data_IF_872633552939
#
_entry.id   IF_872633552939
#
_cell.length_a   1.000
_cell.length_b   1.000
_cell.length_c   1.000
_cell.angle_alpha   90.00
_cell.angle_beta   90.00
_cell.angle_gamma   90.00
#
_symmetry.space_group_name_H-M   'P 1'
#
loop_
_entity.id
_entity.type
_entity.pdbx_description
1 polymer ?
#
# COMPACT_ATOMS: atom_id res chain seq x y z
N UNK A 1 -1.29 -9.90 5.25
CA UNK A 1 -0.78 -9.87 6.60
C UNK A 1 -0.19 -11.39 6.11
N UNK A 2 -1.03 -12.30 6.08
CA UNK A 2 -0.58 -13.33 6.21
C UNK A 2 0.77 -13.87 5.53
N UNK A 3 0.70 -13.43 3.81
CA UNK A 3 2.06 -13.19 2.95
C UNK A 3 3.21 -12.58 3.48
N UNK A 4 3.22 -11.42 4.26
CA UNK A 4 4.34 -10.59 4.85
C UNK A 4 4.44 -11.38 5.44
N UNK A 5 3.89 -12.32 6.40
CA UNK A 5 4.80 -13.20 7.89
C UNK A 5 5.73 -14.30 7.13
N UNK A 6 4.94 -14.85 5.78
CA UNK A 6 5.33 -16.06 5.53
C UNK A 6 6.99 -15.65 4.65
N UNK A 7 6.79 -14.04 3.92
CA UNK A 7 8.49 -13.86 3.80
C UNK A 7 8.98 -13.24 4.16
N UNK A 8 8.53 -12.71 5.46
CA UNK A 8 9.74 -12.17 7.00
C UNK A 8 9.78 -12.78 8.20
N UNK A 9 9.89 -14.18 8.16
CA UNK A 9 9.51 -14.61 9.13
C UNK A 9 10.33 -14.40 10.38
N UNK A 10 11.67 -13.85 10.57
CA UNK A 10 12.69 -13.52 11.47
C UNK A 10 11.84 -11.79 12.26
N UNK A 11 11.00 -11.39 10.95
CA UNK A 11 10.45 -9.93 11.62
C UNK A 11 9.32 -9.58 12.78
N UNK A 12 9.28 -9.38 14.00
CA UNK A 12 8.24 -9.37 15.02
C UNK A 12 7.20 -7.89 14.00
N UNK A 13 6.24 -8.58 13.86
CA UNK A 13 4.84 -7.47 13.90
C UNK A 13 4.38 -8.12 12.81
N UNK A 14 4.15 -6.46 11.91
CA UNK A 14 3.43 -6.83 10.41
C UNK A 14 4.21 -6.01 9.33
N UNK A 15 3.59 -5.58 8.47
CA UNK A 15 4.13 -4.44 7.57
C UNK A 15 4.37 -2.88 8.21
N UNK A 16 3.17 -3.00 8.39
CA UNK A 16 2.66 -1.25 8.92
C UNK A 16 3.97 -1.39 10.14
N UNK A 17 4.50 -2.09 10.77
CA UNK A 17 5.20 -1.90 11.99
C UNK A 17 6.63 -1.41 11.64
N UNK A 18 7.26 -1.62 10.34
CA UNK A 18 8.47 -1.46 9.72
C UNK A 18 8.23 -0.48 8.34
N UNK A 19 7.09 -0.06 8.05
CA UNK A 19 6.70 0.76 6.87
C UNK A 19 7.24 2.55 7.41
N UNK A 20 7.85 3.24 6.16
CA UNK A 20 7.55 4.63 6.42
C UNK A 20 6.16 4.86 6.34
N UNK A 21 6.56 6.78 6.21
CA UNK A 21 5.12 7.25 6.72
C UNK A 21 4.75 7.12 5.40
N UNK A 22 5.16 7.62 4.49
CA UNK A 22 4.80 7.11 2.75
C UNK A 22 3.98 6.56 2.67
N UNK A 23 4.75 4.90 3.30
CA UNK A 23 4.62 3.74 3.01
C UNK A 23 3.10 3.26 3.74
N UNK A 24 3.09 3.36 4.92
CA UNK A 24 1.47 3.77 5.75
C UNK A 24 0.13 4.88 5.04
N UNK A 25 0.49 5.63 4.77
CA UNK A 25 -0.32 6.41 3.90
C UNK A 25 -1.03 5.69 3.14
N UNK A 26 0.29 5.58 1.99
CA UNK A 26 -1.00 4.46 0.74
C UNK A 26 -1.49 3.26 1.39
N UNK A 27 -0.91 2.26 2.64
CA UNK A 27 -1.43 1.06 2.75
C UNK A 27 -2.74 1.54 3.31
N UNK A 28 -2.95 2.78 4.25
CA UNK A 28 -4.13 3.73 4.68
C UNK A 28 -5.42 3.53 3.51
N UNK A 29 -4.79 3.78 2.66
CA UNK A 29 -5.37 4.69 1.08
C UNK A 29 -6.25 3.19 0.67
N UNK A 30 -5.49 2.66 0.54
CA UNK A 30 -5.33 1.18 -0.07
C UNK A 30 -6.51 -0.01 0.86
N UNK A 31 -6.63 0.21 2.05
CA UNK A 31 -7.84 -0.36 2.89
C UNK A 31 -9.04 -0.10 2.70
N UNK A 32 -8.93 1.94 2.31
CA UNK A 32 -10.23 2.34 2.29
C UNK A 32 -10.85 1.99 0.77
N UNK A 33 -10.09 2.00 -0.12
CA UNK A 33 -10.20 1.26 -1.79
C UNK A 33 -11.15 0.10 -1.68
N UNK A 34 -10.03 -0.56 -0.86
CA UNK A 34 -10.19 -2.30 -0.87
C UNK A 34 -11.68 -2.55 -0.63
N UNK A 35 -11.92 -1.41 0.60
CA UNK A 35 -13.68 -1.71 1.39
C UNK A 35 -14.57 -1.37 0.77
N UNK A 36 -14.49 -0.68 -0.25
CA UNK A 36 -15.26 0.34 -1.51
C UNK A 36 -15.73 -0.78 -2.60
N UNK A 37 -13.82 -1.42 -3.09
CA UNK A 37 -14.16 -2.28 -3.93
C UNK A 37 -14.87 -3.59 -3.62
N UNK A 38 -14.79 -4.11 -2.27
CA UNK A 38 -15.63 -5.14 -1.84
C UNK A 38 -16.65 -4.19 -1.59
N UNK A 39 -17.56 -3.81 -1.03
CA UNK A 39 -18.65 -2.67 -1.18
C UNK A 39 -19.56 -3.31 -2.75
N UNK A 40 -18.91 -3.23 -3.50
CA UNK A 40 -19.00 -2.74 -5.54
C UNK A 40 -18.94 -4.36 -5.47
N UNK A 41 -18.80 -5.69 -4.75
CA UNK A 41 -18.45 -7.22 -5.33
C UNK A 41 -17.65 -6.97 -6.37
N UNK A 42 -16.81 -6.28 -7.05
CA UNK A 42 -15.99 -6.84 -7.34
C UNK A 42 -14.96 -7.72 -7.03
N UNK A 43 -14.49 -9.05 -8.09
CA UNK A 43 -13.78 -10.22 -7.60
C UNK A 43 -12.96 -9.53 -7.02
N UNK A 44 -12.04 -10.78 -6.46
CA UNK A 44 -10.56 -10.51 -5.30
C UNK A 44 -9.31 -10.41 -6.20
N UNK A 45 -9.43 -11.09 -7.32
CA UNK A 45 -8.60 -11.07 -7.69
C UNK A 45 -8.33 -9.98 -9.14
N UNK A 46 -9.32 -9.21 -9.46
CA UNK A 46 -9.39 -7.77 -9.91
C UNK A 46 -9.11 -6.44 -8.89
N UNK A 47 -10.00 -6.92 -7.27
CA UNK A 47 -9.41 -5.86 -6.85
C UNK A 47 -7.49 -5.87 -6.64
N UNK A 48 -7.18 -7.35 -6.44
CA UNK A 48 -5.53 -7.06 -6.33
C UNK A 48 -4.79 -6.48 -7.45
N UNK A 49 -5.14 -6.66 -8.60
CA UNK A 49 -4.87 -6.05 -9.74
C UNK A 49 -4.65 -4.15 -9.94
N UNK A 50 -6.23 -4.26 -9.32
CA UNK A 50 -6.72 -2.35 -9.17
C UNK A 50 -5.34 -1.81 -8.06
N UNK A 51 -5.71 -2.68 -7.20
CA UNK A 51 -4.83 -2.21 -5.62
C UNK A 51 -3.74 -1.86 -5.95
N UNK A 52 -2.69 -2.51 -6.71
CA UNK A 52 -1.33 -3.21 -7.09
C UNK A 52 -1.20 -1.80 -7.87
N UNK A 53 -1.98 -1.45 -8.97
CA UNK A 53 -1.78 -0.33 -9.71
C UNK A 53 -1.79 1.23 -9.14
N UNK A 54 -2.58 1.17 -8.00
CA UNK A 54 -2.74 2.14 -7.28
C UNK A 54 -1.69 2.68 -6.12
N UNK A 55 -0.97 1.57 -5.92
CA UNK A 55 -0.25 1.62 -4.70
C UNK A 55 1.53 2.25 -5.42
N UNK A 56 1.09 1.56 -6.85
CA UNK A 56 2.67 1.86 -7.30
C UNK A 56 2.65 3.50 -8.18
N UNK A 57 1.44 3.50 -8.51
CA UNK A 57 0.74 5.11 -8.50
C UNK A 57 0.80 5.91 -7.57
N UNK A 58 0.73 5.67 -6.55
CA UNK A 58 0.51 6.96 -5.12
C UNK A 58 2.21 6.96 -4.72
N UNK A 59 2.83 5.48 -5.02
CA UNK A 59 4.13 5.14 -4.16
C UNK A 59 5.02 6.54 -5.19
N UNK A 60 5.04 6.63 -6.48
CA UNK A 60 5.81 7.01 -7.43
C UNK A 60 5.39 8.51 -6.83
N UNK A 61 4.10 9.14 -6.66
CA UNK A 61 3.63 10.56 -6.51
C UNK A 61 4.60 11.37 -5.63
N UNK A 62 4.18 10.13 -4.23
CA UNK A 62 5.06 10.72 -2.93
C UNK A 62 6.64 10.31 -3.26
N UNK A 63 6.99 10.01 -4.08
CA UNK A 63 8.91 9.84 -4.20
C UNK A 63 8.97 10.72 -5.20
N UNK A 64 8.25 11.28 -5.81
CA UNK A 64 8.23 12.57 -6.51
C UNK A 64 8.32 13.87 -6.16
N UNK A 65 7.05 13.74 -5.21
CA UNK A 65 6.98 15.36 -4.12
C UNK A 65 8.09 15.38 -3.49
N UNK A 66 8.39 14.54 -2.40
CA UNK A 66 9.56 14.38 -1.87
C UNK A 66 11.08 14.85 -2.00
N UNK A 67 11.11 14.37 -3.70
CA UNK A 67 12.44 14.93 -4.01
C UNK A 67 12.63 16.52 -4.80
N UNK A 68 10.93 16.63 -5.13
CA UNK A 68 10.78 18.21 -5.07
C UNK A 68 10.82 19.09 -3.93
N UNK A 69 10.40 18.47 -2.88
CA UNK A 69 10.79 19.01 -1.74
C UNK A 69 11.63 19.52 -1.03
N UNK A 70 12.77 18.49 -1.35
CA UNK A 70 14.23 19.08 -0.93
C UNK A 70 15.02 19.88 -1.99
N UNK A 71 14.13 20.30 -2.92
CA UNK A 71 15.23 20.94 -4.14
C UNK A 71 15.37 22.65 -3.62
N UNK A 72 14.13 22.80 -2.45
CA UNK A 72 13.73 24.10 -2.15
C UNK A 72 14.66 24.06 -0.69
#
# INVERSE_FOLDING_TARGET
AKEWRTENPNEKGNIRDTATIEQLVVLSNLESINAMLIQQEIMQQERLIKLNEIAISQMKSLINTNALGKLK
#
